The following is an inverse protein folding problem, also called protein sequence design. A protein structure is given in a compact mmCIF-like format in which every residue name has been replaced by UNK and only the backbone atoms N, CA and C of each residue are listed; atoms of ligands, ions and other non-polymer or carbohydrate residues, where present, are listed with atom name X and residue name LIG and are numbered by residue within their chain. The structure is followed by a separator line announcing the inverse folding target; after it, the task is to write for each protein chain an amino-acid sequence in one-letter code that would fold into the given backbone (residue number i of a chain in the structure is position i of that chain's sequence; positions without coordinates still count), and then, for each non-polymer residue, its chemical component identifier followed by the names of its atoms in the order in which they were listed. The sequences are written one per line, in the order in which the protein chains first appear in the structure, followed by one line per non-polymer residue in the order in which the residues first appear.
data_IF_288489475087
#
_entry.id   IF_288489475087
#
_cell.length_a   1.000
_cell.length_b   1.000
_cell.length_c   1.000
_cell.angle_alpha   90.00
_cell.angle_beta   90.00
_cell.angle_gamma   90.00
#
_symmetry.space_group_name_H-M   'P 1'
#
loop_
_entity.id
_entity.type
_entity.pdbx_description
1 polymer ?
#
# COMPACT_ATOMS: atom_id res chain seq x y z
N UNK A 1 -7.68 -3.60 7.92
CA UNK A 1 -8.14 -2.77 9.49
C UNK A 1 -6.85 -2.56 9.96
N UNK A 2 -7.31 -1.36 10.36
CA UNK A 2 -6.12 -0.10 10.91
C UNK A 2 -5.89 -0.86 12.27
N UNK A 3 -4.42 -1.20 12.91
CA UNK A 3 -4.12 -1.86 13.77
C UNK A 3 -3.81 -0.37 15.01
N UNK A 4 -4.70 -0.04 15.57
CA UNK A 4 -4.81 1.13 16.17
C UNK A 4 -4.30 1.08 17.80
N UNK A 5 -3.39 1.30 18.52
CA UNK A 5 -3.40 1.45 19.48
C UNK A 5 -4.22 1.44 20.59
N UNK A 6 -4.36 0.39 21.58
CA UNK A 6 -5.54 0.75 23.26
C UNK A 6 -5.27 2.01 23.60
N UNK A 7 -4.25 2.64 23.54
CA UNK A 7 -3.61 3.83 24.42
C UNK A 7 -4.31 4.95 23.78
N UNK A 8 -4.82 6.21 24.82
CA UNK A 8 -4.92 7.22 24.38
C UNK A 8 -4.00 8.23 24.07
N UNK A 9 -4.14 8.51 22.69
CA UNK A 9 -2.88 10.11 22.58
C UNK A 9 -2.25 9.79 21.41
N UNK A 10 -1.08 10.26 20.78
CA UNK A 10 -0.38 10.24 19.78
C UNK A 10 0.12 8.48 19.25
N UNK A 11 -0.71 7.62 18.36
CA UNK A 11 0.01 6.63 17.88
C UNK A 11 1.71 6.49 16.96
N UNK A 12 1.29 7.26 15.82
CA UNK A 12 2.86 7.78 15.01
C UNK A 12 2.09 8.73 14.39
N UNK A 13 3.48 8.93 14.14
CA UNK A 13 3.73 9.74 12.76
C UNK A 13 3.88 9.46 11.63
N UNK A 14 3.46 10.07 10.30
CA UNK A 14 4.11 10.19 9.24
C UNK A 14 4.27 11.01 8.31
N UNK A 15 5.46 11.20 7.72
CA UNK A 15 6.68 12.14 6.88
C UNK A 15 6.66 11.84 5.61
N UNK A 16 5.64 12.38 4.53
CA UNK A 16 5.87 12.45 3.17
C UNK A 16 7.23 12.73 2.55
N UNK A 17 7.80 12.65 1.71
CA UNK A 17 8.99 12.75 0.94
C UNK A 17 8.53 13.36 -0.25
N UNK A 18 9.07 14.04 -1.03
CA UNK A 18 8.82 14.05 -2.52
C UNK A 18 9.41 13.43 -3.54
N UNK A 19 10.64 12.72 -3.10
CA UNK A 19 11.40 11.77 -3.68
C UNK A 19 12.30 10.98 -3.12
N UNK A 20 12.50 10.24 -3.95
CA UNK A 20 13.54 9.34 -3.09
C UNK A 20 14.77 9.64 -2.64
N UNK A 21 15.66 10.77 -3.44
CA UNK A 21 16.98 11.21 -2.81
C UNK A 21 16.40 12.26 -1.15
N UNK A 22 15.15 13.05 -1.11
CA UNK A 22 15.20 13.34 0.02
C UNK A 22 14.72 12.19 1.15
N UNK A 23 14.24 10.97 0.73
CA UNK A 23 13.98 9.81 1.62
C UNK A 23 15.30 9.15 2.02
N UNK A 24 16.14 9.09 1.23
CA UNK A 24 17.33 8.34 1.51
C UNK A 24 18.08 9.74 2.33
N UNK A 25 18.16 11.40 2.44
CA UNK A 25 18.96 11.72 3.17
C UNK A 25 18.30 11.80 4.62
N UNK A 26 17.04 11.61 4.60
CA UNK A 26 16.59 11.04 5.85
C UNK A 26 17.38 9.86 6.49
N UNK A 27 17.11 9.36 5.56
CA UNK A 27 17.51 7.61 6.11
C UNK A 27 19.18 7.41 6.74
N UNK A 28 20.09 8.44 5.78
CA UNK A 28 21.56 8.78 6.05
C UNK A 28 21.50 9.46 7.74
N UNK A 29 20.71 10.71 8.12
CA UNK A 29 20.30 11.46 9.05
C UNK A 29 19.78 10.47 9.78
N UNK A 30 19.31 9.15 10.20
CA UNK A 30 18.18 8.41 11.27
C UNK A 30 19.69 7.42 11.48
N UNK A 31 20.46 7.20 10.63
CA UNK A 31 21.71 5.96 10.39
C UNK A 31 22.44 6.77 11.73
N UNK A 32 22.58 8.15 11.50
CA UNK A 32 23.60 8.61 12.60
C UNK A 32 23.20 9.00 13.43
N UNK A 33 21.72 8.76 13.80
CA UNK A 33 21.30 8.64 15.46
C UNK A 33 21.42 7.08 15.90
N UNK A 34 21.75 6.02 15.48
CA UNK A 34 22.23 5.24 16.02
C UNK A 34 21.11 4.30 16.68
N UNK A 35 19.56 4.85 16.18
CA UNK A 35 18.07 4.20 16.71
C UNK A 35 18.04 3.53 15.41
N UNK A 36 17.45 1.49 15.87
CA UNK A 36 16.89 1.30 15.33
C UNK A 36 16.52 1.61 13.98
N UNK A 37 16.38 1.18 12.37
CA UNK A 37 15.38 2.10 11.49
C UNK A 37 15.06 0.55 10.97
N UNK A 38 13.60 0.08 11.05
CA UNK A 38 13.18 -0.75 10.65
C UNK A 38 12.35 -0.36 8.63
N UNK A 39 12.88 -1.19 7.70
CA UNK A 39 12.98 -0.57 6.26
C UNK A 39 11.98 -1.56 5.97
N UNK A 40 10.75 -0.83 5.10
CA UNK A 40 10.24 -1.84 3.88
C UNK A 40 10.17 -0.79 2.99
N UNK A 41 10.97 -1.47 1.99
CA UNK A 41 11.03 -0.93 0.53
C UNK A 41 10.05 -1.70 -0.60
N UNK A 42 9.34 -1.14 -1.34
CA UNK A 42 8.66 -1.69 -2.63
C UNK A 42 7.38 -2.15 -2.22
N UNK A 43 6.82 -1.76 -0.88
CA UNK A 43 5.90 -2.25 -0.20
C UNK A 43 4.60 -1.72 -1.15
N UNK A 44 3.77 -2.79 -1.59
CA UNK A 44 2.15 -2.01 -1.74
C UNK A 44 1.06 -2.34 -1.00
N UNK A 45 0.94 -0.79 -0.13
CA UNK A 45 0.02 -1.12 0.70
C UNK A 45 -1.35 -0.25 0.28
N UNK A 46 -2.15 -1.30 0.02
CA UNK A 46 -3.56 -0.90 -0.20
C UNK A 46 -3.55 -0.03 -1.74
N UNK A 47 -3.30 1.27 -2.00
CA UNK A 47 -3.23 1.79 -3.12
C UNK A 47 -2.43 2.66 -3.80
N UNK A 48 -1.48 2.58 -2.93
CA UNK A 48 0.70 2.94 -3.60
C UNK A 48 1.40 1.86 -2.72
N UNK A 49 2.62 1.90 -3.94
CA UNK A 49 3.69 1.29 -3.86
C UNK A 49 4.48 2.30 -2.92
N UNK A 50 5.02 2.00 -2.31
CA UNK A 50 6.05 3.18 -1.20
C UNK A 50 7.17 2.44 -0.85
N UNK A 51 8.10 3.39 -0.55
CA UNK A 51 9.22 2.84 0.31
C UNK A 51 9.19 3.59 1.65
N UNK A 52 9.48 2.72 2.58
CA UNK A 52 8.81 3.16 3.93
C UNK A 52 9.93 3.28 4.92
N UNK A 53 10.69 4.03 5.92
CA UNK A 53 11.61 3.68 7.22
C UNK A 53 10.77 4.44 8.24
N UNK A 54 10.68 3.53 9.27
CA UNK A 54 10.25 3.47 10.39
C UNK A 54 10.93 3.75 11.91
N UNK A 55 11.19 4.64 12.78
CA UNK A 55 11.93 4.66 14.07
C UNK A 55 10.82 4.57 14.94
N UNK A 56 11.45 4.37 16.45
CA UNK A 56 10.83 4.51 17.58
C UNK A 56 11.76 6.04 18.69
N UNK A 57 10.97 7.17 18.29
CA UNK A 57 11.76 7.69 19.28
C UNK A 57 11.67 7.76 21.65
N UNK A 58 12.39 8.17 21.88
CA UNK A 58 12.71 8.09 22.99
C UNK A 58 11.11 7.75 23.90
N UNK A 59 10.18 8.41 23.47
CA UNK A 59 8.91 9.03 23.57
C UNK A 59 8.40 7.28 23.84
N UNK A 60 8.54 6.89 22.44
CA UNK A 60 7.62 5.45 22.43
C UNK A 60 6.71 5.56 21.05
N UNK A 61 6.68 7.09 19.97
CA UNK A 61 6.39 7.26 19.37
C UNK A 61 6.93 6.67 18.14
N UNK A 62 6.18 6.17 17.35
CA UNK A 62 6.97 5.75 15.90
C UNK A 62 6.34 7.05 14.55
N UNK A 63 7.84 6.99 14.17
CA UNK A 63 7.41 8.01 13.03
C UNK A 63 8.01 7.33 11.71
N UNK A 64 7.24 7.48 10.84
CA UNK A 64 7.52 6.64 9.27
C UNK A 64 7.79 7.96 8.46
N UNK A 65 9.01 7.53 7.92
CA UNK A 65 9.00 8.61 6.51
C UNK A 65 8.64 7.95 5.48
N UNK A 66 8.10 8.48 4.71
CA UNK A 66 7.95 7.36 3.04
C UNK A 66 7.88 8.10 1.99
N UNK A 67 7.67 7.99 0.87
CA UNK A 67 7.72 8.19 -0.60
C UNK A 67 6.92 7.23 -1.66
N UNK A 68 6.02 7.76 -1.73
CA UNK A 68 5.04 7.41 -2.45
C UNK A 68 5.48 7.03 -4.50
N UNK A 69 5.36 6.03 -4.92
CA UNK A 69 6.25 5.71 -6.24
C UNK A 69 5.31 5.63 -7.35
N UNK A 70 3.62 5.30 -7.14
CA UNK A 70 2.92 4.91 -8.00
C UNK A 70 1.40 4.60 -6.96
N UNK A 71 0.54 4.99 -8.10
CA UNK A 71 -0.97 4.74 -7.29
C UNK A 71 -1.47 3.21 -7.97
N UNK A 72 -1.57 2.49 -7.37
CA UNK A 72 -2.37 0.87 -7.80
C UNK A 72 -3.71 1.38 -7.71
N UNK A 73 -4.20 0.70 -9.32
CA UNK A 73 -5.17 0.75 -9.84
C UNK A 73 -6.44 -0.32 -8.54
N UNK A 74 -7.38 0.62 -7.66
CA UNK A 74 -8.56 -0.31 -7.39
C UNK A 74 -9.79 -0.89 -8.30
N UNK A 75 -10.18 -1.80 -7.89
CA UNK A 75 -11.31 -2.90 -8.13
C UNK A 75 -12.64 -2.02 -8.71
N UNK A 76 -12.61 -0.84 -8.69
CA UNK A 76 -13.66 0.50 -8.88
C UNK A 76 -13.24 1.24 -9.25
N UNK A 77 -11.62 1.72 -9.86
CA UNK A 77 -11.26 2.50 -11.01
C UNK A 77 -11.66 1.97 -12.30
N UNK A 78 -11.92 3.13 -12.56
CA UNK A 78 -13.01 2.53 -14.42
C UNK A 78 -12.31 2.65 -15.19
N UNK A 79 -11.40 1.47 -15.53
CA UNK A 79 -10.96 1.56 -16.93
C UNK A 79 -11.74 1.63 -18.10
N UNK A 80 -11.19 2.59 -18.60
CA UNK A 80 -12.14 2.89 -20.03
C UNK A 80 -12.14 1.93 -20.25
N UNK A 81 -13.17 0.80 -20.69
CA UNK A 81 -13.27 -0.45 -21.98
C UNK A 81 -13.58 0.65 -23.18
N UNK A 82 -12.62 0.78 -23.87
CA UNK A 82 -12.21 1.17 -25.12
C UNK A 82 -13.52 -0.30 -26.08
N UNK A 83 -14.34 0.21 -26.57
CA UNK A 83 -15.16 -0.63 -27.52
C UNK A 83 -14.18 -1.39 -28.23
N UNK A 84 -13.71 -1.65 -28.01
CA UNK A 84 -13.14 -2.55 -29.61
C UNK A 84 -13.42 -4.27 -29.03
N UNK A 85 -14.13 -4.45 -30.23
CA UNK A 85 -14.77 -6.00 -29.91
C UNK A 85 -13.38 -7.42 -29.62
N UNK A 86 -13.81 -8.29 -28.56
CA UNK A 86 -13.94 -9.78 -28.38
C UNK A 86 -12.08 -9.76 -28.13
N UNK A 87 -12.14 -11.06 -27.03
CA UNK A 87 -12.71 -11.97 -26.37
C UNK A 87 -11.70 -12.66 -25.02
N UNK A 88 -12.79 -12.35 -23.99
CA UNK A 88 -12.30 -13.31 -22.89
C UNK A 88 -13.16 -12.99 -21.40
N UNK A 89 -14.81 -13.23 -22.00
CA UNK A 89 -15.67 -13.06 -20.82
C UNK A 89 -15.65 -14.60 -20.37
N UNK A 90 -15.44 -15.09 -19.53
CA UNK A 90 -15.90 -16.04 -18.63
C UNK A 90 -17.47 -16.31 -18.54
N UNK A 91 -17.98 -16.48 -19.53
CA UNK A 91 -19.08 -16.57 -19.66
C UNK A 91 -19.56 -18.09 -19.65
N UNK A 92 -19.96 -19.00 -18.31
CA UNK A 92 -20.46 -20.47 -18.37
C UNK A 92 -21.09 -20.58 -19.72
N UNK A 93 -20.67 -21.43 -20.59
CA UNK A 93 -21.92 -21.86 -21.83
C UNK A 93 -22.66 -22.09 -21.41
N UNK A 94 -24.21 -21.37 -21.75
CA UNK A 94 -25.39 -22.27 -21.58
C UNK A 94 -25.71 -23.24 -21.97
N UNK A 95 -25.25 -24.14 -21.57
CA UNK A 95 -25.78 -25.97 -22.07
C UNK A 95 -27.12 -26.24 -21.17
N UNK A 96 -27.97 -25.80 -22.18
CA UNK A 96 -29.22 -26.46 -22.70
C UNK A 96 -29.19 -27.69 -22.40
N UNK A 97 -29.80 -28.42 -21.50
CA UNK A 97 -30.27 -29.77 -21.33
C UNK A 97 -30.74 -29.83 -20.31
N UNK A 98 -32.16 -30.62 -20.25
CA UNK A 98 -33.21 -31.31 -19.33
C UNK A 98 -32.86 -31.69 -17.99
N UNK A 99 -33.84 -31.70 -17.70
CA UNK A 99 -34.72 -32.25 -16.13
C UNK A 99 -34.05 -33.60 -16.19
N UNK A 100 -33.56 -33.97 -14.92
CA UNK A 100 -33.90 -35.34 -14.59
C UNK A 100 -33.72 -34.56 -12.81
N UNK A 101 -35.19 -35.06 -12.34
CA UNK A 101 -35.69 -35.25 -10.48
C UNK A 101 -34.48 -36.71 -10.70
N UNK A 102 -34.49 -36.94 -9.29
CA UNK A 102 -34.10 -37.82 -8.74
C UNK A 102 -34.05 -37.51 -7.22
#
# INVERSE_FOLDING_TARGET
ISNRSQKLGLDHLGIQTENEQELQAIKQQLDATQVPIEAQESTACCYARTDKYWITDPQGIAWESFHSLSEIPTFNDQIPVSDDENTVACRPAENKQTSCCG
#
